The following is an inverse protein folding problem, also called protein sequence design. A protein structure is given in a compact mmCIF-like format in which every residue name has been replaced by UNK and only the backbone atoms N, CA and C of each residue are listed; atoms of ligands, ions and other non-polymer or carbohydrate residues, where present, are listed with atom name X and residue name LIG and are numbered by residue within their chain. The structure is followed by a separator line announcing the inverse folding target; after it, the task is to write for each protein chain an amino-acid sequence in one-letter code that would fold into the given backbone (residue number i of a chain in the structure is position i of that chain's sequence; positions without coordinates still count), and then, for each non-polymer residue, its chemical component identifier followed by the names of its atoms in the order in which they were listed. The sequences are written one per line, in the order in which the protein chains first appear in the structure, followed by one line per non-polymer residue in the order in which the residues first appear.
data_IF_169263872983
#
_entry.id   IF_169263872983
#
_cell.length_a   1.000
_cell.length_b   1.000
_cell.length_c   1.000
_cell.angle_alpha   90.00
_cell.angle_beta   90.00
_cell.angle_gamma   90.00
#
_symmetry.space_group_name_H-M   'P 1'
#
loop_
_entity.id
_entity.type
_entity.pdbx_description
1 polymer ?
#
# COMPACT_ATOMS: atom_id res chain seq x y z
N UNK A 1 -0.35 15.41 -25.55
CA UNK A 1 0.60 16.35 -25.36
C UNK A 1 1.55 15.35 -26.74
N UNK A 2 2.16 15.48 -27.63
CA UNK A 2 2.70 14.49 -28.55
C UNK A 2 4.30 13.86 -28.23
N UNK A 3 4.64 14.54 -26.94
CA UNK A 3 5.87 13.77 -26.53
C UNK A 3 5.29 12.96 -24.94
N UNK A 4 4.25 13.34 -24.78
CA UNK A 4 3.52 12.05 -23.70
C UNK A 4 2.84 10.95 -24.43
N UNK A 5 2.51 11.12 -25.16
CA UNK A 5 2.36 9.84 -26.50
C UNK A 5 3.68 9.05 -27.03
N UNK A 6 4.19 9.45 -27.62
CA UNK A 6 5.57 9.25 -27.77
C UNK A 6 6.16 8.76 -26.48
N UNK A 7 6.34 9.57 -25.40
CA UNK A 7 7.43 8.72 -24.12
C UNK A 7 6.86 7.84 -23.91
N UNK A 8 5.17 7.57 -24.14
CA UNK A 8 4.78 6.48 -23.32
C UNK A 8 5.38 5.36 -24.53
N UNK A 9 5.33 5.40 -26.13
CA UNK A 9 5.12 4.38 -26.66
C UNK A 9 6.73 3.46 -26.81
N UNK A 10 7.74 4.92 -26.54
CA UNK A 10 9.24 4.63 -26.45
C UNK A 10 9.36 3.88 -25.21
N UNK A 11 9.16 3.97 -24.03
CA UNK A 11 9.13 3.54 -22.97
C UNK A 11 8.36 2.38 -22.67
N UNK A 12 7.77 1.61 -22.66
CA UNK A 12 7.08 0.98 -22.84
C UNK A 12 6.06 1.01 -21.52
N UNK A 13 5.69 2.94 -21.07
CA UNK A 13 5.19 2.84 -19.81
C UNK A 13 4.34 4.06 -19.65
N UNK A 14 3.05 4.05 -19.25
CA UNK A 14 2.06 5.05 -19.26
C UNK A 14 2.81 6.23 -18.37
N UNK A 15 3.03 7.71 -18.91
CA UNK A 15 3.71 8.58 -18.14
C UNK A 15 2.38 9.41 -17.59
N UNK A 16 1.19 9.54 -18.55
CA UNK A 16 -0.32 10.26 -17.42
C UNK A 16 -0.94 9.06 -16.16
N UNK A 17 0.22 7.74 -15.70
CA UNK A 17 -0.49 7.15 -14.93
C UNK A 17 0.86 7.45 -13.94
N UNK A 18 2.35 7.54 -14.32
CA UNK A 18 3.32 8.50 -13.69
C UNK A 18 2.55 9.41 -12.80
N UNK A 19 1.91 10.13 -13.56
CA UNK A 19 1.90 11.59 -12.97
C UNK A 19 0.70 11.33 -11.44
N UNK A 20 -0.24 10.78 -12.19
CA UNK A 20 -1.84 10.36 -11.33
C UNK A 20 -1.77 9.51 -10.37
N UNK A 21 -0.46 8.53 -10.49
CA UNK A 21 -1.16 7.35 -9.73
C UNK A 21 -0.11 7.25 -9.18
N UNK A 22 0.11 5.64 -7.97
CA UNK A 22 1.38 6.01 -7.32
C UNK A 22 2.25 4.66 -8.27
N UNK A 23 2.07 4.35 -9.54
CA UNK A 23 2.36 3.60 -10.66
C UNK A 23 4.27 4.15 -10.88
N UNK A 24 5.07 3.04 -10.92
CA UNK A 24 6.16 3.71 -10.84
C UNK A 24 6.54 2.61 -12.21
N UNK A 25 7.21 3.19 -12.91
CA UNK A 25 8.04 2.47 -14.33
C UNK A 25 9.65 1.18 -13.28
N UNK A 26 9.89 0.16 -14.18
CA UNK A 26 10.25 -0.91 -13.86
C UNK A 26 12.01 -0.44 -14.51
N UNK A 27 13.14 -0.97 -14.41
CA UNK A 27 14.37 -0.45 -14.57
C UNK A 27 14.42 -0.02 -15.92
N UNK A 28 13.61 -1.48 -16.57
CA UNK A 28 14.10 -1.30 -18.18
C UNK A 28 13.16 -0.86 -18.91
N UNK A 29 11.89 0.44 -18.20
CA UNK A 29 11.01 1.23 -18.58
C UNK A 29 11.64 2.53 -18.24
N UNK A 30 12.61 2.89 -17.15
CA UNK A 30 13.39 3.87 -16.88
C UNK A 30 14.66 4.26 -17.65
N UNK A 31 15.37 2.92 -18.47
CA UNK A 31 16.44 3.19 -18.89
C UNK A 31 16.23 3.52 -20.38
N UNK A 32 14.83 2.92 -20.89
CA UNK A 32 14.28 3.14 -22.64
C UNK A 32 13.69 4.90 -22.44
N UNK A 33 13.09 5.33 -20.90
CA UNK A 33 12.60 6.52 -21.12
C UNK A 33 13.92 7.65 -21.33
N UNK A 34 15.03 7.13 -20.15
CA UNK A 34 16.69 7.98 -20.10
C UNK A 34 16.70 8.28 -21.92
N UNK A 35 16.67 6.94 -22.51
CA UNK A 35 16.75 7.13 -23.99
C UNK A 35 16.04 7.82 -24.88
N UNK A 36 14.85 7.96 -25.16
CA UNK A 36 13.69 8.36 -25.46
C UNK A 36 14.17 10.33 -25.77
N UNK A 37 14.01 10.65 -26.78
CA UNK A 37 14.03 12.33 -26.92
C UNK A 37 12.37 12.17 -26.47
N UNK A 38 11.68 12.02 -27.04
CA UNK A 38 9.99 12.22 -26.68
C UNK A 38 9.91 12.04 -25.08
N UNK A 39 10.86 11.48 -24.05
CA UNK A 39 10.40 11.29 -22.45
C UNK A 39 11.49 12.75 -22.22
N UNK A 40 12.63 13.04 -22.78
CA UNK A 40 13.35 13.98 -23.13
C UNK A 40 12.72 15.57 -22.73
N UNK A 41 12.42 15.61 -24.18
CA UNK A 41 11.00 16.68 -23.92
C UNK A 41 9.78 16.92 -23.04
N UNK A 42 9.35 15.63 -23.16
CA UNK A 42 8.48 15.75 -22.05
C UNK A 42 8.65 16.38 -21.03
N UNK A 43 10.15 16.13 -20.12
CA UNK A 43 10.92 16.42 -19.06
C UNK A 43 10.89 18.17 -19.13
N UNK A 44 11.28 18.75 -20.52
CA UNK A 44 12.02 19.71 -21.06
C UNK A 44 10.42 20.83 -21.11
N UNK A 45 9.50 20.45 -21.26
CA UNK A 45 7.74 21.07 -21.23
C UNK A 45 7.75 21.72 -20.00
N UNK A 46 7.98 20.08 -19.15
CA UNK A 46 7.78 20.61 -17.77
C UNK A 46 9.10 21.81 -17.08
N UNK A 47 9.64 21.65 -17.52
CA UNK A 47 10.66 22.88 -17.29
C UNK A 47 9.85 24.24 -17.53
N UNK A 48 9.37 24.66 -18.43
CA UNK A 48 8.31 25.85 -18.65
C UNK A 48 7.50 25.82 -17.33
N UNK A 49 6.75 24.64 -16.39
CA UNK A 49 6.42 25.03 -15.06
C UNK A 49 7.13 25.94 -14.22
N UNK A 50 8.42 25.82 -14.29
CA UNK A 50 9.08 26.44 -13.25
C UNK A 50 7.69 27.03 -12.02
N UNK A 51 7.42 26.88 -11.41
CA UNK A 51 6.81 28.10 -10.34
C UNK A 51 7.27 28.12 -8.80
N UNK A 52 7.61 29.48 -8.67
CA UNK A 52 8.48 29.37 -7.04
C UNK A 52 7.14 28.81 -6.26
N UNK A 53 7.69 28.09 -5.48
CA UNK A 53 7.19 27.87 -3.81
C UNK A 53 6.30 26.37 -3.95
N UNK A 54 6.66 26.06 -5.02
CA UNK A 54 5.90 24.56 -5.09
C UNK A 54 6.42 23.00 -4.34
N UNK A 55 6.44 22.06 -4.49
CA UNK A 55 6.70 20.93 -4.24
C UNK A 55 5.74 20.01 -4.20
N UNK A 56 6.82 18.72 -5.42
CA UNK A 56 5.93 17.58 -5.94
C UNK A 56 7.05 16.72 -5.73
N UNK A 57 6.17 15.53 -5.04
CA UNK A 57 7.20 14.25 -4.38
C UNK A 57 8.15 14.34 -3.71
N UNK A 58 7.41 15.69 -2.52
CA UNK A 58 8.09 16.14 -1.60
C UNK A 58 9.73 16.42 -1.90
N UNK A 59 9.74 16.98 -3.21
CA UNK A 59 11.04 17.93 -4.20
C UNK A 59 10.57 19.22 -4.32
N UNK A 60 11.42 20.26 -4.02
CA UNK A 60 11.49 21.59 -4.61
C UNK A 60 11.11 21.27 -6.43
N UNK A 61 9.46 21.79 -6.78
CA UNK A 61 9.32 21.35 -8.10
C UNK A 61 10.05 22.17 -8.95
N UNK A 62 10.83 23.28 -8.57
CA UNK A 62 11.69 24.03 -9.57
C UNK A 62 13.04 23.39 -10.34
N UNK A 63 13.22 22.64 -8.99
CA UNK A 63 14.64 22.03 -9.47
C UNK A 63 14.34 20.38 -10.00
N UNK A 64 13.29 19.73 -9.53
CA UNK A 64 12.75 18.85 -9.85
C UNK A 64 12.20 18.63 -11.56
N UNK A 65 12.29 19.78 -11.94
CA UNK A 65 11.96 20.00 -13.44
C UNK A 65 12.89 20.16 -14.18
N UNK A 66 14.05 19.95 -13.85
CA UNK A 66 15.31 20.01 -14.23
C UNK A 66 16.21 18.87 -14.65
N UNK A 67 15.75 18.36 -13.90
CA UNK A 67 16.14 16.06 -13.65
C UNK A 67 15.92 15.89 -14.70
N UNK A 68 15.99 14.83 -15.25
CA UNK A 68 15.56 13.72 -16.27
C UNK A 68 14.84 12.89 -15.97
N UNK A 69 14.74 12.14 -16.84
CA UNK A 69 13.03 10.74 -16.02
C UNK A 69 13.48 10.11 -15.12
N UNK A 70 14.89 9.48 -15.30
CA UNK A 70 15.09 8.81 -13.98
C UNK A 70 15.42 9.47 -12.51
N UNK A 71 15.46 10.47 -12.55
CA UNK A 71 15.62 11.33 -11.52
C UNK A 71 14.60 11.48 -10.63
N UNK A 72 12.85 11.81 -11.84
CA UNK A 72 11.64 12.03 -11.29
C UNK A 72 11.69 10.62 -10.68
N UNK A 73 11.89 9.41 -11.50
CA UNK A 73 11.12 8.07 -10.87
C UNK A 73 11.64 7.99 -9.66
N UNK A 74 13.23 8.64 -9.74
CA UNK A 74 13.31 8.12 -8.11
C UNK A 74 12.87 9.13 -7.13
N UNK A 75 12.67 10.51 -7.26
CA UNK A 75 12.27 11.64 -6.58
C UNK A 75 10.53 10.53 -5.91
N UNK A 76 9.61 10.10 -6.89
CA UNK A 76 8.68 9.97 -6.78
C UNK A 76 8.99 8.35 -5.78
N UNK A 77 9.31 7.61 -6.43
CA UNK A 77 9.70 6.46 -5.42
C UNK A 77 10.37 6.68 -4.17
N UNK A 78 10.96 7.37 -3.71
CA UNK A 78 11.57 7.99 -2.59
C UNK A 78 10.07 8.90 -1.47
N UNK A 79 9.58 9.71 -2.19
CA UNK A 79 8.34 10.13 -1.67
C UNK A 79 7.02 8.87 -1.32
N UNK A 80 7.07 8.38 -2.25
CA UNK A 80 6.01 6.81 -1.74
C UNK A 80 5.79 6.49 -0.12
N UNK A 81 5.00 6.18 0.36
CA UNK A 81 4.83 5.83 1.11
C UNK A 81 5.82 4.31 1.45
N UNK A 82 6.57 4.69 2.62
CA UNK A 82 7.29 3.40 2.51
C UNK A 82 6.42 2.34 3.28
N UNK A 83 6.35 1.55 3.50
CA UNK A 83 5.22 0.57 4.03
C UNK A 83 6.44 0.05 4.99
N UNK A 84 6.07 0.23 6.34
CA UNK A 84 7.01 -0.40 7.69
C UNK A 84 7.32 -1.72 7.21
N UNK A 85 8.80 -1.95 7.89
CA UNK A 85 8.95 -3.07 8.20
C UNK A 85 8.75 -4.30 8.29
N UNK A 86 8.71 -5.43 7.73
CA UNK A 86 7.58 -6.54 7.89
C UNK A 86 7.65 -6.69 9.61
N UNK A 87 6.43 -7.58 10.43
CA UNK A 87 6.77 -7.45 11.19
C UNK A 87 7.02 -8.67 12.32
N UNK A 88 8.50 -8.61 13.30
CA UNK A 88 8.50 -9.48 13.38
C UNK A 88 7.78 -10.67 14.31
N UNK A 89 8.22 -11.98 14.10
CA UNK A 89 7.36 -13.28 15.00
C UNK A 89 6.99 -12.77 16.14
N UNK A 90 7.85 -11.89 17.06
CA UNK A 90 7.14 -11.13 18.15
C UNK A 90 6.16 -10.30 18.35
N UNK A 91 6.33 -9.36 16.99
CA UNK A 91 5.23 -8.39 17.21
C UNK A 91 3.87 -9.13 16.76
N UNK A 92 4.11 -9.90 15.75
CA UNK A 92 2.92 -10.62 14.79
C UNK A 92 2.44 -11.43 16.01
N UNK A 93 3.07 -12.39 17.12
CA UNK A 93 2.70 -13.27 18.05
C UNK A 93 1.86 -12.33 19.36
N UNK A 94 2.03 -10.95 19.32
CA UNK A 94 1.35 -9.82 19.90
C UNK A 94 -0.10 -10.09 19.64
N UNK A 95 -0.39 -10.14 18.32
CA UNK A 95 -1.77 -9.98 17.97
C UNK A 95 -2.39 -11.18 17.83
N UNK A 96 -1.67 -12.34 17.71
CA UNK A 96 -2.22 -13.87 18.36
C UNK A 96 -2.74 -14.00 19.74
N UNK A 97 -1.66 -13.24 20.13
CA UNK A 97 -2.08 -13.37 22.08
C UNK A 97 -3.65 -12.55 22.74
N UNK A 98 -3.55 -11.79 22.10
CA UNK A 98 -4.37 -10.78 21.76
C UNK A 98 -5.77 -11.33 21.58
N UNK A 99 -5.63 -12.16 20.05
CA UNK A 99 -6.68 -13.18 19.96
C UNK A 99 -7.48 -13.96 20.85
N UNK A 100 -6.07 -14.63 21.16
CA UNK A 100 -6.55 -15.50 22.49
C UNK A 100 -7.25 -15.53 23.37
N UNK A 101 -6.63 -14.46 23.86
CA UNK A 101 -7.26 -14.08 25.58
C UNK A 101 -8.79 -12.96 25.48
N UNK A 102 -9.30 -13.07 23.89
CA UNK A 102 -10.59 -12.42 24.09
C UNK A 102 -11.66 -12.81 24.37
N UNK A 103 -12.53 -12.10 24.99
CA UNK A 103 -13.49 -12.63 25.46
C UNK A 103 -14.23 -12.72 24.31
N UNK A 104 -14.72 -12.08 23.11
CA UNK A 104 -15.32 -11.89 22.00
C UNK A 104 -15.19 -13.41 20.54
N UNK A 105 -13.93 -14.06 20.70
CA UNK A 105 -13.57 -15.09 20.02
C UNK A 105 -14.74 -15.91 19.91
N UNK A 106 -15.00 -16.53 21.09
CA UNK A 106 -16.32 -17.76 21.06
C UNK A 106 -17.34 -17.06 20.31
N UNK A 107 -18.05 -16.03 20.81
CA UNK A 107 -18.99 -15.33 20.36
C UNK A 107 -18.88 -15.05 18.61
N UNK A 108 -17.65 -14.51 18.52
CA UNK A 108 -17.37 -14.56 16.73
C UNK A 108 -17.41 -15.57 16.16
N UNK A 109 -16.41 -16.96 16.54
CA UNK A 109 -16.71 -18.09 16.07
C UNK A 109 -18.25 -18.27 15.62
N UNK A 110 -18.70 -18.56 16.60
CA UNK A 110 -20.31 -18.68 16.89
C UNK A 110 -20.92 -17.98 15.44
N UNK A 111 -20.68 -16.55 15.61
CA UNK A 111 -21.50 -15.96 14.49
C UNK A 111 -21.26 -16.08 13.05
N UNK A 112 -20.00 -16.01 12.61
CA UNK A 112 -19.34 -16.15 11.85
C UNK A 112 -19.05 -17.70 11.13
N UNK A 113 -19.53 -18.54 11.77
CA UNK A 113 -19.35 -19.81 11.58
C UNK A 113 -17.65 -20.16 11.15
N UNK A 114 -16.15 -19.33 11.55
CA UNK A 114 -14.92 -19.98 11.54
C UNK A 114 -14.21 -19.29 12.49
N UNK A 115 -13.07 -20.42 13.02
CA UNK A 115 -12.74 -19.92 14.04
C UNK A 115 -11.51 -19.07 14.00
N UNK A 116 -11.65 -17.85 14.19
CA UNK A 116 -10.62 -16.53 14.08
C UNK A 116 -9.58 -16.68 14.57
N UNK A 117 -8.95 -17.63 15.56
CA UNK A 117 -7.71 -18.03 16.06
C UNK A 117 -7.14 -18.60 14.98
N UNK A 118 -7.35 -19.69 14.27
CA UNK A 118 -7.30 -20.63 13.08
C UNK A 118 -6.71 -19.46 11.92
N UNK A 119 -7.61 -18.43 11.64
CA UNK A 119 -7.08 -17.33 10.54
C UNK A 119 -5.94 -16.85 11.51
N UNK A 120 -5.74 -16.45 12.58
CA UNK A 120 -4.17 -15.64 13.18
C UNK A 120 -3.17 -16.61 12.86
N UNK A 121 -3.26 -17.82 13.02
CA UNK A 121 -2.16 -18.76 13.18
C UNK A 121 -2.01 -19.84 12.14
N UNK A 122 -2.67 -19.44 11.03
CA UNK A 122 -2.48 -20.68 9.71
C UNK A 122 -2.84 -20.05 8.50
N UNK A 123 -2.85 -20.71 7.53
CA UNK A 123 -3.29 -20.18 6.19
C UNK A 123 -4.42 -19.97 5.72
N UNK A 124 -5.79 -20.71 6.88
CA UNK A 124 -7.09 -20.43 6.76
C UNK A 124 -7.27 -19.03 6.27
N UNK A 125 -8.37 -18.93 5.30
CA UNK A 125 -8.96 -17.64 4.94
C UNK A 125 -10.61 -18.30 4.85
N UNK A 126 -11.82 -17.47 5.97
CA UNK A 126 -12.70 -17.46 5.87
C UNK A 126 -13.39 -17.28 4.54
N UNK A 127 -14.75 -18.28 4.10
CA UNK A 127 -15.53 -18.13 3.11
C UNK A 127 -16.28 -17.00 2.98
N UNK A 128 -16.43 -16.50 1.72
CA UNK A 128 -17.20 -15.35 1.47
C UNK A 128 -18.30 -14.61 2.48
N UNK A 129 -19.24 -16.34 2.63
CA UNK A 129 -20.55 -16.15 3.69
C UNK A 129 -19.96 -16.06 4.78
N UNK A 130 -18.89 -16.96 5.24
CA UNK A 130 -18.47 -16.44 6.73
C UNK A 130 -17.85 -15.14 6.93
N UNK A 131 -17.19 -14.22 5.58
CA UNK A 131 -16.83 -13.06 5.77
C UNK A 131 -17.78 -12.08 6.14
N UNK A 132 -18.91 -12.37 5.37
CA UNK A 132 -20.18 -12.02 5.44
C UNK A 132 -20.81 -11.48 6.80
N UNK A 133 -21.32 -12.36 7.24
CA UNK A 133 -21.08 -13.00 9.17
C UNK A 133 -20.15 -12.44 10.02
N UNK A 134 -18.67 -12.42 9.63
CA UNK A 134 -18.18 -12.02 10.47
C UNK A 134 -18.46 -10.20 10.53
N UNK A 135 -18.81 -9.99 9.16
CA UNK A 135 -18.95 -8.19 9.52
C UNK A 135 -20.14 -7.68 10.11
N UNK A 136 -21.17 -8.74 9.92
CA UNK A 136 -22.57 -8.56 10.70
C UNK A 136 -22.42 -8.81 12.32
N UNK A 137 -21.58 -9.04 12.40
CA UNK A 137 -21.25 -10.32 14.35
C UNK A 137 -20.62 -8.65 15.05
N UNK A 138 -20.94 -8.12 16.18
CA UNK A 138 -20.41 -7.11 17.03
C UNK A 138 -19.42 -7.84 17.79
N UNK A 139 -19.33 -9.51 17.97
CA UNK A 139 -18.02 -10.20 18.56
C UNK A 139 -17.13 -9.82 17.71
N UNK A 140 -17.30 -10.22 16.52
CA UNK A 140 -16.08 -10.43 15.37
C UNK A 140 -15.56 -9.01 15.06
N UNK A 141 -16.55 -7.82 14.93
CA UNK A 141 -15.50 -6.38 15.18
C UNK A 141 -15.49 -6.11 16.51
N UNK A 142 -15.70 -6.41 17.33
CA UNK A 142 -15.28 -6.29 18.99
C UNK A 142 -13.62 -7.03 19.34
N UNK A 143 -13.62 -8.27 18.25
CA UNK A 143 -12.21 -9.56 18.60
C UNK A 143 -11.73 -8.43 17.93
N UNK A 144 -11.67 -8.16 16.18
CA UNK A 144 -10.59 -7.28 15.74
C UNK A 144 -10.47 -6.05 16.32
N UNK A 145 -11.43 -5.64 17.19
CA UNK A 145 -11.19 -4.04 17.83
C UNK A 145 -10.16 -4.33 19.22
N UNK A 146 -10.13 -5.52 19.69
CA UNK A 146 -9.31 -5.82 20.83
C UNK A 146 -7.58 -6.18 20.26
N UNK A 147 -7.38 -6.38 19.09
CA UNK A 147 -6.39 -6.95 18.81
C UNK A 147 -5.14 -5.20 18.50
N UNK A 148 -6.74 -4.39 17.98
CA UNK A 148 -6.30 -3.25 18.13
C UNK A 148 -5.56 -2.56 19.39
N UNK A 149 -5.78 -3.33 20.94
CA UNK A 149 -4.85 -3.01 21.88
C UNK A 149 -3.42 -2.88 21.99
N UNK A 150 -2.70 -3.24 20.57
CA UNK A 150 -1.31 -3.22 20.57
C UNK A 150 -0.76 -1.98 19.53
N UNK A 151 -0.59 -1.11 20.04
CA UNK A 151 0.41 -0.30 19.28
C UNK A 151 1.67 -0.44 19.35
N UNK A 152 1.68 -1.46 18.65
CA UNK A 152 3.19 -2.37 17.95
C UNK A 152 3.59 -0.86 17.10
N UNK A 153 4.79 -0.47 17.58
CA UNK A 153 5.75 0.65 16.49
C UNK A 153 5.28 -0.57 14.92
N UNK A 154 4.84 1.01 13.75
CA UNK A 154 4.88 0.77 12.53
C UNK A 154 5.39 -0.80 12.13
N UNK A 155 4.79 -1.61 11.69
CA UNK A 155 5.42 -2.79 10.41
C UNK A 155 4.42 -3.25 9.81
N UNK A 156 4.46 -3.70 8.96
CA UNK A 156 3.70 -4.78 7.75
C UNK A 156 3.46 -5.93 8.29
N UNK A 157 2.04 -6.59 8.45
CA UNK A 157 1.54 -7.61 8.73
C UNK A 157 1.03 -7.90 7.18
N UNK A 158 0.93 -9.20 6.50
CA UNK A 158 0.39 -9.96 5.18
C UNK A 158 0.88 -8.57 4.36
N UNK A 159 1.65 -7.54 4.14
CA UNK A 159 2.14 -6.65 2.94
C UNK A 159 1.25 -5.07 3.84
N UNK A 160 0.49 -5.00 4.45
CA UNK A 160 -0.31 -4.00 5.48
C UNK A 160 -0.06 -3.62 6.46
N UNK A 161 0.32 -2.25 6.60
CA UNK A 161 0.72 -1.59 7.61
C UNK A 161 -0.07 -1.84 8.72
N UNK A 162 0.20 -2.53 9.87
CA UNK A 162 -0.22 -3.14 11.27
C UNK A 162 -1.22 -1.97 11.76
N UNK A 163 -0.70 -1.12 11.84
CA UNK A 163 -1.59 0.22 12.65
C UNK A 163 -2.55 0.54 11.94
N UNK A 164 -2.50 0.50 10.60
CA UNK A 164 -3.97 0.70 9.58
C UNK A 164 -4.76 -0.14 9.61
N UNK A 165 -4.38 -1.60 9.71
CA UNK A 165 -5.39 -3.04 9.15
C UNK A 165 -5.97 -3.13 10.79
N UNK A 166 -5.15 -2.63 11.91
CA UNK A 166 -6.15 -2.70 13.21
C UNK A 166 -6.63 -2.15 13.39
N UNK A 167 -7.31 -1.29 12.88
CA UNK A 167 -8.91 -0.22 12.53
C UNK A 167 -9.48 -0.23 12.00
N UNK A 168 -9.46 -1.40 10.66
CA UNK A 168 -10.21 -2.08 9.80
C UNK A 168 -11.05 -3.17 10.22
N UNK A 169 -12.66 -3.37 9.98
CA UNK A 169 -13.63 -4.50 9.79
C UNK A 169 -12.81 -5.73 9.36
N UNK A 170 -13.36 -6.45 10.12
CA UNK A 170 -12.97 -8.14 9.66
C UNK A 170 -13.21 -8.58 8.29
N UNK A 171 -13.74 -7.65 6.90
CA UNK A 171 -13.22 -8.34 5.57
C UNK A 171 -11.81 -7.34 5.47
N UNK A 172 -12.02 -6.62 5.85
CA UNK A 172 -10.40 -5.62 5.47
C UNK A 172 -9.45 -6.65 5.90
N UNK A 173 -9.13 -7.28 6.81
CA UNK A 173 -8.24 -8.22 8.03
C UNK A 173 -8.27 -9.40 6.86
N UNK A 174 -9.42 -9.71 6.41
CA UNK A 174 -9.36 -11.36 5.41
C UNK A 174 -8.67 -11.05 4.47
N UNK A 175 -8.70 -9.39 3.43
CA UNK A 175 -8.35 -9.28 2.54
C UNK A 175 -7.02 -8.79 2.42
N UNK A 176 -6.42 -8.63 3.38
CA UNK A 176 -4.91 -7.93 3.76
C UNK A 176 -4.25 -9.15 3.99
N UNK A 177 -4.90 -10.64 4.24
CA UNK A 177 -4.05 -11.62 4.27
C UNK A 177 -4.26 -12.28 2.71
N UNK A 178 -5.15 -12.52 1.91
CA UNK A 178 -5.14 -12.71 0.68
C UNK A 178 -4.39 -12.05 -0.55
N UNK A 179 -4.18 -10.84 0.50
CA UNK A 179 -3.00 -10.57 -0.59
C UNK A 179 -1.51 -10.90 -0.21
#
# INVERSE_FOLDING_TARGET
STNLDGCTKDSGFNWLTFFTTDAIPTDAQASASLASKSCLALVGEANGLKTDSCTLWNNDLSKLVTQDPVAWIKAKQSAAPKLPATCTPAQAGVVVSAVKASTNLDGCTKDSGFNWLTFFTTDAIPTDAQASASLASKSCLALVGEANGLKTDSCTLWNNDLSKLVTQDPVAWIKAKQS
#
